data_IF_008220483211
#
_entry.id   IF_008220483211
#
_cell.length_a   1.000
_cell.length_b   1.000
_cell.length_c   1.000
_cell.angle_alpha   90.00
_cell.angle_beta   90.00
_cell.angle_gamma   90.00
#
_symmetry.space_group_name_H-M   'P 1'
#
loop_
_entity.id
_entity.type
_entity.pdbx_description
1 polymer ?
#
# COMPACT_ATOMS: atom_id res chain seq x y z
N UNK A 1 -23.40 -57.02 -67.69
CA UNK A 1 -22.43 -56.69 -65.95
C UNK A 1 -21.92 -54.99 -66.20
N UNK A 2 -22.95 -53.94 -66.31
CA UNK A 2 -22.50 -52.76 -66.13
C UNK A 2 -23.62 -51.96 -65.12
N UNK A 3 -23.96 -52.39 -64.18
CA UNK A 3 -24.92 -51.82 -62.75
C UNK A 3 -23.92 -51.61 -61.87
N UNK A 4 -22.74 -52.20 -61.45
CA UNK A 4 -21.79 -52.11 -60.34
C UNK A 4 -20.96 -51.17 -60.65
N UNK A 5 -20.60 -50.54 -61.58
CA UNK A 5 -19.60 -49.68 -61.97
C UNK A 5 -20.33 -48.12 -61.89
N UNK A 6 -21.50 -47.88 -62.06
CA UNK A 6 -21.94 -46.65 -61.63
C UNK A 6 -22.71 -46.61 -60.10
N UNK A 7 -22.70 -47.53 -59.10
CA UNK A 7 -22.95 -47.35 -57.79
C UNK A 7 -21.51 -47.05 -57.15
N UNK A 8 -20.74 -47.72 -57.63
CA UNK A 8 -18.96 -48.04 -57.29
C UNK A 8 -18.52 -46.36 -57.69
N UNK A 9 -19.09 -45.22 -58.90
CA UNK A 9 -18.63 -43.92 -58.93
C UNK A 9 -19.68 -43.13 -58.32
N UNK A 10 -20.79 -43.27 -57.81
CA UNK A 10 -22.20 -42.26 -57.24
C UNK A 10 -21.21 -42.57 -55.46
N UNK A 11 -21.13 -43.56 -54.93
CA UNK A 11 -20.39 -43.85 -53.90
C UNK A 11 -19.26 -42.98 -53.58
N UNK A 12 -18.23 -42.69 -54.53
CA UNK A 12 -16.80 -42.13 -54.63
C UNK A 12 -17.16 -40.69 -54.88
N UNK A 13 -18.21 -40.09 -55.38
CA UNK A 13 -18.96 -38.84 -55.29
C UNK A 13 -19.48 -38.18 -54.05
N UNK A 14 -19.87 -38.71 -53.22
CA UNK A 14 -20.43 -38.72 -51.83
C UNK A 14 -19.61 -38.61 -51.18
N UNK A 15 -18.73 -39.49 -50.97
CA UNK A 15 -17.46 -39.29 -49.86
C UNK A 15 -16.28 -38.40 -49.97
N UNK A 16 -16.32 -37.49 -51.59
CA UNK A 16 -15.12 -36.74 -51.98
C UNK A 16 -16.10 -35.15 -51.03
N UNK A 17 -17.02 -35.26 -50.21
CA UNK A 17 -16.82 -34.05 -49.13
C UNK A 17 -15.38 -33.68 -49.00
N UNK A 18 -14.78 -32.87 -49.46
CA UNK A 18 -13.69 -31.97 -48.97
C UNK A 18 -14.07 -31.02 -47.98
N UNK A 19 -13.77 -31.12 -46.53
CA UNK A 19 -13.86 -30.52 -46.02
C UNK A 19 -12.92 -29.12 -45.99
N UNK A 20 -13.47 -28.24 -45.98
CA UNK A 20 -12.49 -27.01 -46.58
C UNK A 20 -12.88 -26.68 -44.86
N UNK A 21 -11.62 -27.20 -43.67
CA UNK A 21 -11.26 -26.33 -42.87
C UNK A 21 -10.87 -25.97 -43.42
N UNK A 22 -11.10 -24.50 -43.22
CA UNK A 22 -10.63 -22.94 -42.73
C UNK A 22 -9.19 -23.27 -41.97
N UNK A 23 -8.46 -23.85 -41.95
CA UNK A 23 -6.94 -23.48 -41.38
C UNK A 23 -7.00 -22.59 -40.99
N UNK A 24 -7.79 -21.95 -39.67
CA UNK A 24 -7.61 -21.06 -38.69
C UNK A 24 -5.79 -20.92 -38.92
N UNK A 25 -5.54 -20.02 -39.12
CA UNK A 25 -3.77 -19.61 -38.87
C UNK A 25 -3.81 -19.34 -37.80
N UNK A 26 -3.49 -20.54 -37.48
CA UNK A 26 -3.28 -19.59 -35.69
C UNK A 26 -1.33 -19.01 -35.91
N UNK A 27 -2.05 -17.78 -35.94
CA UNK A 27 -0.72 -17.15 -36.14
C UNK A 27 -0.52 -17.06 -34.01
N UNK A 28 0.71 -18.14 -34.11
CA UNK A 28 1.28 -18.07 -33.04
C UNK A 28 2.09 -16.72 -32.62
N UNK A 29 1.91 -16.55 -31.48
CA UNK A 29 3.14 -15.06 -30.59
C UNK A 29 4.40 -15.15 -31.34
N UNK A 30 5.26 -14.14 -32.19
CA UNK A 30 6.66 -14.57 -32.29
C UNK A 30 6.98 -14.40 -30.87
N UNK A 31 8.40 -14.72 -30.48
CA UNK A 31 9.34 -14.68 -30.04
C UNK A 31 9.57 -13.44 -29.69
N UNK A 32 9.55 -12.90 -30.79
CA UNK A 32 10.62 -11.14 -31.23
C UNK A 32 9.54 -10.41 -30.72
N UNK A 33 8.32 -10.52 -30.82
CA UNK A 33 7.13 -10.10 -29.98
C UNK A 33 6.93 -9.87 -28.73
N UNK A 34 7.24 -11.00 -28.15
CA UNK A 34 7.40 -11.32 -26.85
C UNK A 34 8.67 -10.72 -26.02
N UNK A 35 9.89 -10.29 -26.90
CA UNK A 35 10.86 -9.66 -26.26
C UNK A 35 10.76 -7.92 -26.31
N UNK A 36 10.39 -7.20 -27.37
CA UNK A 36 10.16 -6.04 -27.28
C UNK A 36 9.06 -5.70 -26.24
N UNK A 37 8.00 -6.57 -25.90
CA UNK A 37 7.06 -6.63 -24.70
C UNK A 37 7.41 -6.18 -23.22
N UNK A 38 8.86 -7.27 -23.03
CA UNK A 38 9.45 -7.61 -21.93
C UNK A 38 10.41 -6.13 -21.47
N UNK A 39 11.25 -5.52 -22.88
CA UNK A 39 11.82 -4.65 -23.04
C UNK A 39 11.02 -3.40 -22.60
N UNK A 40 10.05 -2.83 -23.33
CA UNK A 40 9.06 -1.70 -22.77
C UNK A 40 8.55 -1.57 -21.34
N UNK A 41 8.13 -3.02 -21.11
CA UNK A 41 7.60 -3.09 -19.49
C UNK A 41 8.76 -2.77 -18.60
N UNK A 42 9.29 -3.23 -18.88
CA UNK A 42 11.12 -3.32 -18.38
C UNK A 42 11.24 -2.25 -17.96
N UNK A 43 11.74 -0.77 -19.05
CA UNK A 43 11.20 0.60 -18.70
C UNK A 43 10.28 1.40 -17.92
N UNK A 44 9.24 1.10 -18.43
CA UNK A 44 8.11 1.56 -17.73
C UNK A 44 8.30 1.03 -16.23
N UNK A 45 8.30 -0.48 -16.19
CA UNK A 45 8.36 -0.58 -14.66
C UNK A 45 9.47 0.09 -13.33
N UNK A 46 10.61 0.32 -14.26
CA UNK A 46 12.11 1.24 -13.36
C UNK A 46 11.51 2.40 -12.84
N UNK A 47 10.81 3.29 -13.38
CA UNK A 47 10.37 4.81 -13.11
C UNK A 47 8.56 4.75 -12.85
N UNK A 48 8.33 3.76 -12.92
CA UNK A 48 6.69 3.92 -12.55
C UNK A 48 6.71 3.52 -10.75
N UNK A 49 7.59 2.16 -10.93
CA UNK A 49 7.70 1.76 -9.37
C UNK A 49 8.03 2.38 -8.32
N UNK A 50 8.94 2.73 -8.16
CA UNK A 50 9.99 3.98 -7.10
C UNK A 50 8.75 4.87 -6.95
N UNK A 51 7.94 5.60 -7.37
CA UNK A 51 7.38 6.47 -7.73
C UNK A 51 6.23 6.08 -6.73
N UNK A 52 5.37 4.80 -7.09
CA UNK A 52 4.18 4.16 -6.65
C UNK A 52 4.17 4.03 -5.31
N UNK A 53 5.81 3.46 -4.99
CA UNK A 53 6.16 2.85 -3.59
C UNK A 53 5.94 3.83 -2.80
N UNK A 54 6.97 5.46 -2.93
CA UNK A 54 6.63 6.83 -2.57
C UNK A 54 5.62 7.15 -2.11
N UNK A 55 4.56 6.82 -3.19
CA UNK A 55 3.64 7.62 -3.20
C UNK A 55 2.18 6.41 -2.15
N UNK A 56 2.84 5.44 -2.22
CA UNK A 56 2.01 4.60 -1.04
C UNK A 56 2.62 4.94 0.39
N UNK A 57 4.05 4.88 0.68
CA UNK A 57 4.12 5.65 1.71
C UNK A 57 3.68 6.76 2.38
N UNK A 58 3.88 7.93 1.86
CA UNK A 58 2.96 9.13 1.93
C UNK A 58 2.01 8.84 2.34
N UNK A 59 0.71 8.28 1.45
CA UNK A 59 -0.72 7.92 1.95
C UNK A 59 -0.52 7.44 3.15
N UNK A 60 0.34 6.21 3.65
CA UNK A 60 0.21 5.79 4.88
C UNK A 60 0.61 6.55 5.94
N UNK A 61 1.38 7.49 5.49
CA UNK A 61 1.71 8.86 6.26
C UNK A 61 1.39 9.78 7.09
N UNK A 62 0.49 10.02 5.77
CA UNK A 62 -0.68 10.81 5.93
C UNK A 62 -1.83 10.47 6.77
N UNK A 63 -2.32 8.99 6.83
CA UNK A 63 -2.90 8.14 7.67
C UNK A 63 -2.70 8.44 9.27
N UNK A 64 -1.41 8.13 9.53
CA UNK A 64 -0.64 8.31 10.65
C UNK A 64 -0.64 9.63 11.21
N UNK A 65 -0.35 10.93 10.65
CA UNK A 65 -0.31 11.85 10.92
C UNK A 65 -2.20 12.61 11.47
N UNK A 66 -3.03 11.64 10.58
CA UNK A 66 -4.41 12.25 11.32
C UNK A 66 -4.92 11.79 12.48
N UNK A 67 -3.85 10.51 12.63
CA UNK A 67 -3.94 9.54 13.69
C UNK A 67 -3.77 10.50 15.06
N UNK A 68 -2.55 10.83 14.81
CA UNK A 68 -2.00 11.62 15.81
C UNK A 68 -2.13 13.21 16.23
N UNK A 69 -2.87 13.35 15.22
CA UNK A 69 -3.82 14.50 15.70
C UNK A 69 -4.91 14.41 15.84
N UNK A 70 -5.61 12.98 16.11
CA UNK A 70 -7.01 12.41 16.54
C UNK A 70 -6.26 12.84 18.58
N UNK A 71 -4.98 11.77 18.60
CA UNK A 71 -4.59 11.51 19.95
C UNK A 71 -4.73 12.93 20.60
N UNK A 72 -3.49 13.82 20.00
CA UNK A 72 -3.56 15.01 20.86
C UNK A 72 -4.38 15.42 21.37
N UNK A 73 -5.45 16.23 20.16
CA UNK A 73 -7.09 16.74 20.71
C UNK A 73 -7.73 16.12 21.58
N UNK A 74 -7.77 14.95 22.03
CA UNK A 74 -8.21 13.73 22.79
C UNK A 74 -7.11 13.93 24.06
N UNK A 75 -6.08 14.13 24.62
CA UNK A 75 -5.09 14.13 25.24
C UNK A 75 -5.40 15.47 25.74
N UNK A 76 -5.69 16.67 24.97
CA UNK A 76 -5.90 17.97 25.64
C UNK A 76 -7.24 18.00 25.86
N UNK A 77 -8.68 17.61 25.26
CA UNK A 77 -9.24 17.50 26.12
C UNK A 77 -10.23 16.84 27.13
N UNK A 78 -8.56 15.71 27.72
CA UNK A 78 -9.05 14.91 29.01
C UNK A 78 -8.08 15.56 29.75
N UNK A 79 -7.12 16.42 29.35
CA UNK A 79 -6.29 17.45 30.36
C UNK A 79 -6.80 18.73 30.62
N UNK A 80 -8.31 19.25 29.99
CA UNK A 80 -8.94 20.26 30.56
C UNK A 80 -10.21 19.62 31.06
N UNK A 81 -10.58 18.71 30.80
CA UNK A 81 -11.34 17.98 32.39
C UNK A 81 -10.24 17.40 33.10
N UNK A 82 -9.45 17.11 33.33
CA UNK A 82 -8.97 16.31 34.63
C UNK A 82 -7.81 17.25 35.21
N UNK A 83 -7.50 18.20 34.77
CA UNK A 83 -6.23 19.38 35.18
C UNK A 83 -4.75 18.33 35.17
N UNK A 84 -5.19 17.43 34.72
CA UNK A 84 -3.27 16.63 35.04
C UNK A 84 -3.72 15.80 33.53
N UNK A 85 -2.04 15.00 33.05
CA UNK A 85 -2.34 14.03 32.38
C UNK A 85 -1.32 12.65 32.26
N UNK A 86 -1.64 11.48 32.30
CA UNK A 86 -1.06 10.64 31.87
C UNK A 86 -1.19 9.69 30.96
N UNK A 87 0.15 9.69 30.15
CA UNK A 87 -0.12 8.89 29.28
C UNK A 87 0.28 7.47 29.24
N UNK A 88 -0.63 6.17 29.30
CA UNK A 88 -0.05 5.09 28.66
C UNK A 88 1.29 5.13 27.38
N UNK A 89 1.78 4.19 27.35
CA UNK A 89 3.10 4.75 26.64
C UNK A 89 3.01 4.00 25.33
N UNK A 90 1.50 3.80 25.18
CA UNK A 90 0.47 3.02 23.76
C UNK A 90 0.11 4.14 23.23
N UNK A 91 -0.65 5.23 23.90
CA UNK A 91 -1.98 6.46 23.50
C UNK A 91 -2.94 5.71 23.33
N UNK A 92 -3.45 4.41 23.73
CA UNK A 92 -4.04 3.91 23.68
C UNK A 92 -5.51 4.73 24.80
N UNK A 93 -5.27 5.54 25.70
CA UNK A 93 -6.04 5.63 26.57
C UNK A 93 -7.28 7.36 25.52
N UNK A 94 -6.22 7.99 24.20
CA UNK A 94 -7.06 8.87 23.51
C UNK A 94 -6.86 8.12 22.09
N UNK A 95 -7.29 6.84 22.52
CA UNK A 95 -8.13 6.30 20.56
C UNK A 95 -6.89 5.60 19.91
N UNK A 96 -5.71 5.62 20.76
CA UNK A 96 -4.63 4.77 19.48
C UNK A 96 -4.59 2.95 19.10
N UNK A 97 -4.67 2.84 17.96
CA UNK A 97 -4.75 1.45 17.93
C UNK A 97 -4.09 0.74 18.51
N UNK A 98 -3.82 -0.52 19.67
CA UNK A 98 -3.06 -1.45 20.23
C UNK A 98 -1.42 -1.27 19.35
N UNK A 99 -0.73 -1.73 19.92
CA UNK A 99 1.05 -1.63 19.64
C UNK A 99 0.53 -3.16 19.03
N UNK A 100 0.64 -3.54 17.79
CA UNK A 100 1.00 -4.65 17.08
C UNK A 100 2.30 -4.68 16.01
N UNK A 101 2.61 -3.24 15.60
CA UNK A 101 3.79 -2.84 14.96
C UNK A 101 5.34 -3.23 15.58
N UNK A 102 5.26 -4.63 16.76
CA UNK A 102 6.61 -4.51 17.04
C UNK A 102 6.73 -6.15 16.62
N UNK A 103 5.87 -6.65 15.64
CA UNK A 103 5.71 -8.36 15.17
C UNK A 103 6.38 -8.15 13.64
N UNK A 104 7.15 -9.14 13.06
CA UNK A 104 7.98 -8.83 12.02
C UNK A 104 7.47 -9.75 10.98
N UNK A 105 5.97 -10.37 11.47
CA UNK A 105 5.26 -11.07 10.74
C UNK A 105 3.91 -11.19 10.87
N UNK A 106 3.46 -9.88 11.44
CA UNK A 106 2.01 -9.75 11.21
C UNK A 106 1.16 -9.24 9.99
N UNK A 107 0.47 -9.54 8.99
CA UNK A 107 -0.14 -9.57 8.07
C UNK A 107 -1.39 -8.31 8.86
N UNK A 108 -1.37 -8.30 10.18
CA UNK A 108 -2.47 -7.97 10.80
C UNK A 108 -1.94 -6.58 11.98
N UNK A 109 -0.76 -6.57 11.72
CA UNK A 109 0.04 -5.41 12.12
C UNK A 109 -0.04 -4.08 11.56
N UNK A 110 -0.74 -2.81 12.76
CA UNK A 110 -0.77 -1.67 12.08
C UNK A 110 0.32 -1.20 11.20
N UNK A 111 0.58 -0.49 10.43
CA UNK A 111 1.16 0.32 9.56
C UNK A 111 2.24 1.16 10.48
N UNK A 112 1.42 1.38 11.36
CA UNK A 112 2.62 2.52 12.49
C UNK A 112 2.32 2.03 14.10
N UNK A 113 2.84 1.89 14.70
CA UNK A 113 2.57 1.72 15.77
C UNK A 113 2.86 3.15 16.39
N UNK A 114 2.11 3.53 17.75
CA UNK A 114 2.00 5.17 18.65
C UNK A 114 2.15 4.84 19.72
N UNK A 115 3.32 5.61 20.53
CA UNK A 115 3.87 5.82 21.58
C UNK A 115 3.33 7.61 22.06
N UNK A 116 3.15 7.54 23.18
CA UNK A 116 2.94 9.06 24.19
C UNK A 116 3.87 9.16 24.84
N UNK A 117 4.55 9.99 25.21
CA UNK A 117 5.50 10.32 26.71
C UNK A 117 4.30 11.93 26.75
N UNK A 118 4.31 11.86 28.31
CA UNK A 118 4.21 12.96 28.96
C UNK A 118 5.64 13.89 29.79
N UNK A 119 5.84 14.95 29.62
CA UNK A 119 6.96 15.52 30.39
C UNK A 119 6.25 16.90 30.44
N UNK A 120 6.08 17.55 31.83
CA UNK A 120 5.26 18.58 32.38
C UNK A 120 4.17 18.71 31.13
N UNK A 121 3.77 19.57 30.81
CA UNK A 121 2.59 20.54 30.35
C UNK A 121 3.08 19.63 29.00
N UNK A 122 3.65 19.09 28.47
CA UNK A 122 4.21 18.74 26.67
C UNK A 122 3.69 17.09 26.72
N UNK A 123 2.96 17.04 25.45
CA UNK A 123 2.66 15.53 25.15
C UNK A 123 3.49 15.56 24.51
N UNK A 124 3.64 14.38 23.58
CA UNK A 124 4.92 14.02 23.26
C UNK A 124 4.26 12.90 22.27
N UNK A 125 3.70 12.24 21.07
CA UNK A 125 2.95 11.59 20.38
C UNK A 125 3.99 11.04 19.05
N UNK A 126 4.08 9.86 19.30
CA UNK A 126 5.08 9.21 18.26
C UNK A 126 4.53 8.40 17.44
N UNK A 127 4.37 8.41 15.87
CA UNK A 127 4.17 7.39 15.45
C UNK A 127 5.12 6.30 14.67
N UNK A 128 5.84 5.57 14.64
CA UNK A 128 6.79 4.69 13.96
C UNK A 128 5.76 3.58 12.69
N UNK A 129 7.33 3.37 11.81
CA UNK A 129 6.56 2.88 10.67
C UNK A 129 6.80 1.87 11.04
N UNK A 130 5.90 0.32 10.81
CA UNK A 130 6.34 -0.81 10.77
C UNK A 130 7.73 -1.65 10.06
N UNK A 131 8.20 -2.46 10.73
CA UNK A 131 9.97 -2.51 10.00
C UNK A 131 9.80 -3.40 9.19
N UNK A 132 8.76 -4.14 9.25
CA UNK A 132 8.26 -5.50 7.91
C UNK A 132 7.79 -4.65 6.73
N UNK A 133 7.19 -3.05 6.81
CA UNK A 133 7.02 -2.15 5.99
C UNK A 133 8.19 -1.90 5.11
N UNK A 134 9.42 -2.48 4.28
CA UNK A 134 10.50 -1.46 3.33
C UNK A 134 9.76 -0.28 3.05
N UNK A 135 9.11 0.22 2.68
CA UNK A 135 8.61 1.59 2.47
C UNK A 135 8.11 2.35 3.47
N UNK A 136 8.35 2.14 4.96
CA UNK A 136 7.91 3.31 6.16
C UNK A 136 8.99 2.77 7.07
N UNK A 137 9.71 1.02 7.07
CA UNK A 137 10.48 1.23 7.90
C UNK A 137 11.72 2.13 8.59
N UNK A 138 11.78 2.20 9.42
CA UNK A 138 12.77 3.10 10.42
C UNK A 138 11.80 4.71 9.91
N UNK A 139 10.32 5.07 9.54
CA UNK A 139 10.12 6.04 9.35
C UNK A 139 9.04 6.74 10.49
N UNK A 140 9.52 7.94 11.25
CA UNK A 140 9.05 8.37 12.71
C UNK A 140 8.52 9.59 12.12
N UNK A 141 6.73 10.02 12.75
CA UNK A 141 6.76 11.26 12.82
C UNK A 141 6.23 11.13 14.09
N UNK A 142 6.85 12.58 14.60
CA UNK A 142 6.51 13.55 15.69
C UNK A 142 6.03 14.37 16.04
N UNK A 143 4.89 14.31 16.83
CA UNK A 143 4.19 15.91 17.51
C UNK A 143 4.14 16.04 18.84
N UNK A 144 4.75 17.21 19.10
CA UNK A 144 4.20 17.98 20.34
C UNK A 144 3.18 18.82 20.37
N UNK A 145 2.19 18.60 21.52
CA UNK A 145 1.42 19.61 22.23
C UNK A 145 1.33 19.99 23.66
N UNK A 146 1.16 21.67 23.19
CA UNK A 146 1.69 22.18 24.86
C UNK A 146 0.08 21.82 25.44
N UNK A 147 -0.05 21.37 26.33
CA UNK A 147 -1.50 21.56 27.04
C UNK A 147 -1.92 22.63 27.69
N UNK A 148 -1.09 23.62 27.85
CA UNK A 148 -1.72 24.87 28.36
C UNK A 148 -2.06 25.54 27.21
N UNK A 149 -1.31 26.11 26.23
CA UNK A 149 -1.44 26.17 25.14
C UNK A 149 -2.26 25.79 23.87
N UNK A 150 -2.42 24.66 24.07
CA UNK A 150 -3.12 24.05 22.41
C UNK A 150 -1.94 24.04 21.72
N UNK A 151 -0.72 24.21 21.28
CA UNK A 151 -0.02 24.38 20.40
C UNK A 151 0.54 23.10 20.03
N UNK A 152 0.30 23.00 18.75
CA UNK A 152 0.79 21.64 18.30
C UNK A 152 2.29 21.78 17.45
N UNK A 153 3.10 21.37 17.51
CA UNK A 153 4.55 21.49 17.00
C UNK A 153 5.09 20.62 16.70
N UNK A 154 5.47 20.00 15.27
CA UNK A 154 6.05 19.04 14.68
C UNK A 154 7.36 19.28 14.60
N UNK A 155 7.75 17.97 14.88
CA UNK A 155 9.30 17.19 14.87
C UNK A 155 9.59 17.81 13.01
N UNK A 156 11.20 18.49 13.43
CA UNK A 156 11.65 19.11 12.01
C UNK A 156 12.31 18.11 11.10
N UNK A 157 12.18 16.96 11.59
CA UNK A 157 13.27 15.74 11.15
C UNK A 157 12.86 15.64 10.11
N UNK A 158 13.75 14.81 9.31
CA UNK A 158 13.21 14.80 7.32
C UNK A 158 12.58 13.43 7.48
N UNK A 159 12.31 12.49 8.59
CA UNK A 159 11.45 11.48 8.18
C UNK A 159 9.71 11.96 7.96
N UNK A 160 9.51 13.02 9.16
CA UNK A 160 8.51 13.84 9.25
C UNK A 160 7.68 14.51 8.18
N UNK A 161 9.13 15.34 7.58
CA UNK A 161 9.01 15.76 6.19
C UNK A 161 8.37 15.44 4.77
N UNK A 162 8.52 14.13 4.90
CA UNK A 162 8.13 13.35 4.02
C UNK A 162 6.94 12.76 3.54
N UNK A 163 5.85 12.83 5.16
CA UNK A 163 4.55 12.93 5.57
C UNK A 163 3.89 14.15 5.26
N UNK A 164 4.46 14.73 5.39
CA UNK A 164 3.73 16.34 5.47
C UNK A 164 4.04 17.16 6.75
N UNK A 165 4.98 16.88 7.74
CA UNK A 165 5.26 17.88 8.16
C UNK A 165 6.23 19.03 7.98
N UNK A 166 5.14 20.30 9.08
CA UNK A 166 5.33 21.72 8.53
C UNK A 166 6.92 22.00 9.27
N UNK A 167 7.54 23.00 8.11
CA UNK A 167 8.69 23.37 9.05
C UNK A 167 8.13 25.06 9.63
N UNK A 168 7.87 24.69 10.67
CA UNK A 168 7.86 26.16 11.83
C UNK A 168 8.91 26.59 13.32
#
# INVERSE_FOLDING_TARGET
MTSTTFQNQLLRQLTSKKTNSKNIIQKGFTLVELMVVIVIVGILSAVALPNFLSQSAKAKGAEANSMISVILKNAQADYHTKGTLTASADCTDWGAPSKTSSDADAKTATKFGYTCAVSGSTLTATATGNPSDTTISGKTIVKTLDLQTGLITEATDSTSKLFGGTAS
#
